data_IF_763668228134
#
_entry.id   IF_763668228134
#
_cell.length_a   1.000
_cell.length_b   1.000
_cell.length_c   1.000
_cell.angle_alpha   90.00
_cell.angle_beta   90.00
_cell.angle_gamma   90.00
#
_symmetry.space_group_name_H-M   'P 1'
#
loop_
_entity.id
_entity.type
_entity.pdbx_description
1 polymer ?
#
# COMPACT_ATOMS: atom_id res chain seq x y z
N UNK A 1 -6.81 -0.90 -36.23
CA UNK A 1 -5.54 -0.87 -34.89
C UNK A 1 -6.79 -1.07 -33.64
N UNK A 2 -6.75 -2.16 -32.84
CA UNK A 2 -6.46 -2.59 -31.60
C UNK A 2 -6.01 -1.43 -30.78
N UNK A 3 -6.45 -0.77 -30.04
CA UNK A 3 -6.07 0.12 -28.97
C UNK A 3 -5.68 -0.78 -28.18
N UNK A 4 -4.03 -0.33 -27.43
CA UNK A 4 -3.45 -1.32 -26.45
C UNK A 4 -4.21 -1.28 -26.00
N UNK A 5 -4.79 -2.50 -25.28
CA UNK A 5 -5.35 -2.74 -23.87
C UNK A 5 -4.74 -2.07 -22.54
N UNK A 6 -5.70 -1.26 -21.46
CA UNK A 6 -5.10 -0.90 -20.91
C UNK A 6 -4.46 -1.43 -19.69
N UNK A 7 -3.44 -1.35 -19.38
CA UNK A 7 -2.45 -2.03 -18.47
C UNK A 7 -3.32 -1.82 -17.06
N UNK A 8 -3.77 -2.78 -16.62
CA UNK A 8 -4.79 -2.54 -15.25
C UNK A 8 -3.46 -3.92 -13.86
N UNK A 9 -3.52 -3.19 -13.16
CA UNK A 9 -3.05 -4.39 -11.78
C UNK A 9 -4.07 -5.56 -11.73
N UNK A 10 -5.63 -5.25 -11.92
CA UNK A 10 -6.16 -6.58 -11.70
C UNK A 10 -6.09 -7.22 -13.28
N UNK A 11 -5.88 -7.02 -14.38
CA UNK A 11 -5.88 -7.95 -14.93
C UNK A 11 -4.68 -8.06 -16.48
N UNK A 12 -3.65 -7.38 -15.80
CA UNK A 12 -2.72 -7.85 -16.89
C UNK A 12 -1.66 -8.51 -16.25
N UNK A 13 -1.36 -9.62 -16.88
CA UNK A 13 0.27 -10.25 -16.44
C UNK A 13 1.26 -9.39 -15.54
N UNK A 14 1.95 -10.44 -14.66
CA UNK A 14 2.80 -9.42 -14.35
C UNK A 14 4.24 -8.94 -15.17
N UNK A 15 4.22 -9.65 -16.37
CA UNK A 15 5.19 -9.20 -17.14
C UNK A 15 4.72 -8.10 -17.61
N UNK A 16 3.32 -7.59 -18.59
CA UNK A 16 3.00 -6.66 -18.88
C UNK A 16 2.80 -5.49 -18.09
N UNK A 17 2.80 -5.57 -16.56
CA UNK A 17 2.22 -4.29 -15.82
C UNK A 17 3.53 -4.04 -15.20
N UNK A 18 4.63 -4.96 -15.02
CA UNK A 18 6.29 -4.05 -14.70
C UNK A 18 6.92 -4.00 -15.93
N UNK A 19 6.55 -4.23 -17.30
CA UNK A 19 6.70 -3.56 -18.19
C UNK A 19 6.31 -1.99 -18.45
N UNK A 20 5.46 -1.97 -18.42
CA UNK A 20 4.34 -0.92 -18.17
C UNK A 20 4.96 0.03 -17.14
N UNK A 21 5.42 -0.07 -15.88
CA UNK A 21 5.60 0.54 -14.98
C UNK A 21 7.49 0.90 -15.17
N UNK A 22 8.31 0.22 -16.10
CA UNK A 22 9.19 0.82 -16.20
C UNK A 22 9.31 1.45 -17.55
N UNK A 23 8.44 1.87 -18.03
CA UNK A 23 7.95 2.91 -18.99
C UNK A 23 8.60 4.38 -18.38
N UNK A 24 8.35 5.30 -18.96
CA UNK A 24 8.93 6.64 -18.64
C UNK A 24 7.14 7.61 -19.10
N UNK A 25 6.46 6.85 -18.51
CA UNK A 25 4.47 7.49 -18.72
C UNK A 25 3.93 7.69 -17.65
N UNK A 26 4.73 6.82 -16.18
CA UNK A 26 4.06 7.58 -15.09
C UNK A 26 2.70 6.85 -14.62
N UNK A 27 2.42 5.68 -15.43
CA UNK A 27 0.83 5.07 -15.06
C UNK A 27 1.28 3.79 -15.83
N UNK A 28 1.82 2.75 -14.73
CA UNK A 28 1.27 2.29 -13.56
C UNK A 28 2.33 3.24 -12.86
N UNK A 29 2.48 3.93 -11.57
CA UNK A 29 3.40 4.54 -10.97
C UNK A 29 3.37 3.93 -9.40
N UNK A 30 4.68 4.59 -8.57
CA UNK A 30 4.66 4.60 -7.54
C UNK A 30 4.07 4.19 -6.54
N UNK A 31 2.24 4.59 -6.71
CA UNK A 31 1.31 4.32 -5.33
C UNK A 31 0.84 2.99 -6.04
N UNK A 32 0.36 2.99 -7.31
CA UNK A 32 0.30 1.42 -7.83
C UNK A 32 1.42 0.77 -7.71
N UNK A 33 2.55 0.44 -7.68
CA UNK A 33 3.52 -0.35 -6.82
C UNK A 33 3.45 -0.72 -5.48
N UNK A 34 3.01 0.21 -4.57
CA UNK A 34 2.89 -0.16 -3.06
C UNK A 34 0.92 -0.74 -3.34
N UNK A 35 0.53 -0.38 -3.94
CA UNK A 35 -0.82 -1.31 -3.84
C UNK A 35 -0.73 -2.95 -4.71
N UNK A 36 0.05 -2.99 -5.44
CA UNK A 36 0.85 -4.19 -5.72
C UNK A 36 1.11 -5.18 -4.71
N UNK A 37 2.00 -4.56 -3.64
CA UNK A 37 2.75 -5.01 -2.56
C UNK A 37 1.43 -5.20 -1.59
N UNK A 38 0.90 -4.46 -1.74
CA UNK A 38 -0.37 -4.74 -0.43
C UNK A 38 -1.16 -6.18 -1.08
N UNK A 39 -1.19 -6.46 -2.37
CA UNK A 39 -1.73 -7.49 -2.86
C UNK A 39 -1.20 -8.72 -2.99
N UNK A 40 0.38 -8.65 -2.84
CA UNK A 40 1.16 -9.85 -2.45
C UNK A 40 1.15 -9.93 -1.06
N UNK A 41 1.12 -9.01 -0.12
CA UNK A 41 1.50 -9.51 0.76
C UNK A 41 -0.34 -9.93 1.60
N UNK A 42 -1.15 -9.34 1.08
CA UNK A 42 -2.54 -10.08 1.06
C UNK A 42 -2.75 -11.67 0.72
N UNK A 43 -2.28 -11.94 -0.53
CA UNK A 43 -1.71 -13.32 -1.15
C UNK A 43 -1.07 -14.46 0.21
N UNK A 44 -0.07 -13.70 0.11
CA UNK A 44 0.72 -14.51 1.25
C UNK A 44 0.07 -14.80 2.45
N UNK A 45 -0.39 -14.10 3.34
CA UNK A 45 -0.93 -14.41 4.57
C UNK A 45 -2.06 -14.99 4.19
N UNK A 46 -3.08 -14.81 3.16
CA UNK A 46 -4.42 -15.89 2.74
C UNK A 46 -3.52 -17.51 2.82
N UNK A 47 -2.54 -17.45 1.53
CA UNK A 47 -2.03 -18.81 1.53
C UNK A 47 -1.11 -19.40 2.92
N UNK A 48 -0.32 -18.75 3.63
CA UNK A 48 0.07 -19.64 5.34
C UNK A 48 -0.98 -19.52 5.86
N UNK A 49 -2.28 -18.84 6.16
CA UNK A 49 -3.41 -19.24 6.60
C UNK A 49 -4.08 -20.59 5.91
N UNK A 50 -4.28 -20.67 4.89
CA UNK A 50 -4.92 -22.12 4.56
C UNK A 50 -3.86 -23.23 4.69
N UNK A 51 -2.37 -22.98 5.32
CA UNK A 51 -1.67 -24.14 5.28
C UNK A 51 -1.61 -24.23 7.07
N UNK A 52 -1.92 -23.28 7.96
CA UNK A 52 -2.08 -23.18 9.24
C UNK A 52 -2.89 -24.48 9.79
N UNK A 53 -2.62 -25.61 10.43
CA UNK A 53 -3.69 -26.49 10.83
C UNK A 53 -3.53 -26.21 12.31
N UNK A 54 -5.13 -25.37 12.51
CA UNK A 54 -5.44 -24.78 13.84
C UNK A 54 -6.70 -25.69 14.04
N UNK A 55 -6.55 -26.19 15.62
CA UNK A 55 -7.66 -26.81 16.46
C UNK A 55 -8.73 -25.83 17.18
N UNK A 56 -9.79 -25.76 17.26
CA UNK A 56 -10.93 -24.95 18.08
C UNK A 56 -9.87 -24.91 19.62
N UNK A 57 -10.11 -23.64 20.17
CA UNK A 57 -11.00 -22.54 19.66
C UNK A 57 -9.98 -21.78 18.21
N UNK A 58 -9.10 -22.25 17.92
CA UNK A 58 -8.36 -21.10 16.89
C UNK A 58 -8.97 -21.43 15.39
N UNK A 59 -9.97 -22.60 14.94
CA UNK A 59 -9.57 -22.79 13.91
C UNK A 59 -10.90 -21.65 12.86
N UNK A 60 -11.84 -21.29 14.01
CA UNK A 60 -12.58 -20.10 13.51
C UNK A 60 -11.84 -18.72 13.34
N UNK A 61 -11.10 -18.57 13.71
CA UNK A 61 -9.72 -16.81 13.71
C UNK A 61 -8.85 -17.54 12.50
N UNK A 62 -8.41 -18.56 12.26
CA UNK A 62 -7.73 -18.57 11.15
C UNK A 62 -8.73 -18.50 9.67
N UNK A 63 -10.11 -19.17 9.92
CA UNK A 63 -11.18 -18.93 8.53
C UNK A 63 -11.35 -17.64 8.05
N UNK A 64 -11.44 -16.69 9.41
CA UNK A 64 -12.07 -15.48 9.79
C UNK A 64 -10.94 -15.04 9.06
N UNK A 65 -9.23 -14.77 9.49
CA UNK A 65 -8.34 -14.42 8.96
C UNK A 65 -8.06 -14.36 7.20
N UNK A 66 -8.22 -15.82 6.52
CA UNK A 66 -7.89 -15.97 5.31
C UNK A 66 -9.04 -15.47 4.68
N UNK A 67 -10.47 -15.40 4.89
CA UNK A 67 -11.65 -14.51 4.64
C UNK A 67 -10.57 -12.71 4.49
N UNK A 68 -10.32 -12.57 5.30
CA UNK A 68 -10.24 -11.01 5.40
C UNK A 68 -9.13 -11.07 4.47
N UNK A 69 -7.71 -11.41 4.30
CA UNK A 69 -7.25 -11.47 3.45
C UNK A 69 -7.33 -12.10 1.85
N UNK A 70 -8.47 -12.25 1.71
CA UNK A 70 -8.67 -12.17 -0.04
C UNK A 70 -9.46 -11.25 0.05
N UNK A 71 -10.23 -10.69 0.83
CA UNK A 71 -11.08 -9.14 0.37
C UNK A 71 -9.62 -8.16 0.56
N UNK A 72 -8.90 -8.08 1.33
CA UNK A 72 -8.05 -7.63 1.37
C UNK A 72 -7.10 -7.54 -0.13
N UNK A 73 -6.73 -8.41 -0.62
CA UNK A 73 -6.43 -8.52 -2.47
C UNK A 73 -6.85 -8.73 -3.04
N UNK A 74 -8.15 -8.45 -3.48
CA UNK A 74 -9.01 -7.68 -4.24
C UNK A 74 -8.95 -6.24 -4.02
N UNK A 75 -9.24 -5.62 -2.56
CA UNK A 75 -9.31 -3.87 -2.83
C UNK A 75 -8.42 -3.28 -2.79
N UNK A 76 -6.79 -4.48 -2.37
CA UNK A 76 -5.37 -3.57 -2.95
C UNK A 76 -5.08 -3.83 -4.36
N UNK A 77 -5.69 -4.43 -5.14
CA UNK A 77 -5.72 -4.43 -6.60
C UNK A 77 -6.78 -3.47 -6.96
N UNK A 78 -7.57 -3.15 -6.86
CA UNK A 78 -8.09 -2.10 -6.80
C UNK A 78 -8.05 -0.50 -7.09
N UNK A 79 -7.29 -0.63 -5.38
CA UNK A 79 -7.04 0.75 -5.30
C UNK A 79 -5.40 0.96 -5.93
N UNK A 80 -4.42 0.49 -6.18
CA UNK A 80 -3.51 0.29 -7.31
C UNK A 80 -4.37 0.83 -8.77
N UNK A 81 -5.42 0.25 -9.28
CA UNK A 81 -5.81 0.87 -10.42
C UNK A 81 -6.40 2.06 -10.18
N UNK A 82 -6.73 2.71 -9.25
CA UNK A 82 -7.71 3.97 -8.82
C UNK A 82 -6.50 4.99 -8.43
N UNK A 83 -5.05 4.49 -8.32
CA UNK A 83 -3.95 5.27 -8.09
C UNK A 83 -3.23 5.29 -9.33
N UNK A 84 -3.13 4.62 -9.80
CA UNK A 84 -2.82 5.12 -11.33
C UNK A 84 -3.52 6.07 -12.17
N UNK A 85 -4.77 6.44 -12.08
CA UNK A 85 -6.03 6.65 -12.54
C UNK A 85 -6.00 8.12 -12.16
N UNK A 86 -5.45 8.58 -10.70
CA UNK A 86 -5.30 9.75 -10.06
C UNK A 86 -3.81 9.86 -10.34
N UNK A 87 -3.09 9.37 -10.59
CA UNK A 87 -2.11 10.43 -10.72
C UNK A 87 -1.96 10.89 -12.20
N UNK A 88 -2.59 9.72 -13.35
CA UNK A 88 -2.80 10.54 -14.57
C UNK A 88 -3.40 12.02 -14.37
N UNK A 89 -4.53 11.80 -13.58
CA UNK A 89 -5.60 13.13 -13.71
C UNK A 89 -4.55 14.08 -12.78
N UNK A 90 -3.83 13.80 -12.03
CA UNK A 90 -2.49 14.90 -11.31
C UNK A 90 -1.40 15.35 -12.34
N UNK A 91 -0.84 14.36 -13.23
CA UNK A 91 0.02 14.79 -14.09
C UNK A 91 -0.70 15.74 -15.33
N UNK A 92 -2.38 15.32 -15.56
CA UNK A 92 -2.90 16.05 -16.61
C UNK A 92 -3.36 17.42 -16.11
N UNK A 93 -3.44 18.02 -14.65
CA UNK A 93 -3.14 19.39 -14.24
C UNK A 93 -2.28 20.14 -14.33
N UNK A 94 -1.10 19.40 -14.52
CA UNK A 94 0.23 20.02 -15.05
C UNK A 94 0.09 20.59 -16.56
N UNK A 95 -0.16 20.23 -17.10
CA UNK A 95 -0.41 20.82 -18.43
C UNK A 95 -1.55 21.89 -18.99
N UNK A 96 -1.95 22.36 -17.65
CA UNK A 96 -2.78 23.21 -18.09
C UNK A 96 -2.04 24.77 -18.24
N UNK A 97 -3.07 25.70 -19.08
CA UNK A 97 -2.24 26.85 -19.02
C UNK A 97 -1.94 27.76 -17.57
N UNK A 98 -0.50 28.13 -17.72
CA UNK A 98 -0.48 28.74 -16.20
C UNK A 98 -1.75 29.91 -16.02
N UNK A 99 -1.74 29.47 -14.86
CA UNK A 99 -2.90 30.21 -14.39
C UNK A 99 -3.61 29.85 -13.29
N UNK A 100 -4.84 30.51 -12.28
CA UNK A 100 -5.83 30.43 -11.23
C UNK A 100 -6.56 28.94 -11.57
N UNK A 101 -6.82 28.21 -12.66
CA UNK A 101 -7.18 27.16 -13.25
C UNK A 101 -6.81 25.81 -12.78
N UNK A 102 -5.23 26.20 -13.21
CA UNK A 102 -3.82 25.06 -13.14
C UNK A 102 -3.69 24.80 -11.41
N UNK A 103 -4.06 25.93 -10.88
CA UNK A 103 -3.48 26.14 -9.27
C UNK A 103 -4.37 25.17 -8.86
N UNK A 104 -5.81 25.53 -9.04
CA UNK A 104 -7.10 25.13 -8.27
C UNK A 104 -6.77 23.12 -9.03
N UNK A 105 -6.93 22.74 -10.02
CA UNK A 105 -7.07 21.34 -10.84
C UNK A 105 -6.02 20.66 -9.74
N UNK A 106 -4.46 21.37 -9.53
CA UNK A 106 -3.51 21.06 -9.08
C UNK A 106 -3.69 20.72 -7.66
N UNK A 107 -3.72 21.14 -7.37
CA UNK A 107 -4.27 21.50 -5.71
C UNK A 107 -5.63 20.21 -5.27
N UNK A 108 -6.15 20.07 -5.91
CA UNK A 108 -7.65 19.01 -6.34
C UNK A 108 -6.83 18.00 -6.21
N UNK A 109 -6.28 17.93 -7.56
CA UNK A 109 -5.90 16.52 -7.71
C UNK A 109 -4.64 15.78 -6.72
N UNK A 110 -3.71 16.66 -5.73
CA UNK A 110 -3.04 16.76 -5.11
C UNK A 110 -3.86 16.37 -3.90
N UNK A 111 -4.78 16.41 -3.46
CA UNK A 111 -5.36 16.28 -2.04
C UNK A 111 -6.42 15.19 -2.01
N UNK A 112 -6.81 14.65 -3.49
CA UNK A 112 -7.22 13.22 -3.88
C UNK A 112 -6.30 12.19 -3.88
N UNK A 113 -5.11 12.44 -4.45
CA UNK A 113 -3.86 11.61 -4.66
C UNK A 113 -3.43 11.24 -3.37
N UNK A 114 -3.40 12.30 -2.27
CA UNK A 114 -2.95 11.94 -0.75
C UNK A 114 -3.97 11.21 -0.29
N UNK A 115 -5.15 11.45 -0.53
CA UNK A 115 -6.23 10.34 0.44
C UNK A 115 -6.01 9.12 -0.52
N UNK A 116 -6.30 9.06 -1.77
CA UNK A 116 -5.61 7.52 -2.39
C UNK A 116 -4.90 6.84 -1.31
N UNK A 117 -4.17 7.47 -1.55
CA UNK A 117 -2.29 7.01 -0.89
C UNK A 117 -2.52 6.85 0.63
N UNK A 118 -3.12 7.19 0.98
CA UNK A 118 -3.35 6.87 3.03
C UNK A 118 -4.55 5.82 2.96
N UNK A 119 -5.62 5.61 2.24
CA UNK A 119 -6.65 5.08 2.23
C UNK A 119 -5.60 3.50 1.88
N UNK A 120 -5.02 3.32 0.96
CA UNK A 120 -3.89 2.38 0.59
C UNK A 120 -2.92 1.83 1.74
N UNK A 121 -2.25 2.89 2.52
CA UNK A 121 -1.53 2.37 3.73
C UNK A 121 -2.42 2.54 5.21
N UNK A 122 -3.74 2.60 5.49
CA UNK A 122 -4.70 2.01 6.49
C UNK A 122 -4.84 0.60 6.00
N UNK A 123 -5.05 0.24 5.25
CA UNK A 123 -5.61 -1.01 4.78
C UNK A 123 -4.44 -1.93 4.88
N UNK A 124 -2.97 -1.66 5.01
CA UNK A 124 -2.30 -1.84 5.28
C UNK A 124 -1.69 -2.17 6.65
N UNK A 125 -2.05 -0.98 7.34
CA UNK A 125 -1.98 -0.98 9.02
C UNK A 125 -2.65 -2.28 9.29
N UNK A 126 -4.04 -2.95 8.68
CA UNK A 126 -4.99 -3.52 9.20
C UNK A 126 -4.57 -5.13 8.91
N UNK A 127 -3.20 -5.16 8.18
CA UNK A 127 -3.37 -6.54 7.87
C UNK A 127 -1.66 -6.76 9.00
N UNK A 128 -1.64 -6.10 9.50
CA UNK A 128 -0.10 -6.17 10.38
C UNK A 128 -1.00 -7.08 11.69
N UNK A 129 -1.84 -6.99 12.18
CA UNK A 129 -2.31 -8.42 13.08
C UNK A 129 -1.87 -9.32 12.39
N UNK A 130 -2.60 -9.66 11.62
CA UNK A 130 -3.05 -11.09 10.82
C UNK A 130 -1.44 -11.45 10.32
N UNK A 131 -0.76 -10.56 9.86
CA UNK A 131 1.10 -11.36 10.44
C UNK A 131 1.65 -11.47 10.87
N UNK A 132 1.34 -10.75 12.02
CA UNK A 132 2.04 -10.78 13.43
C UNK A 132 1.69 -12.38 14.15
N UNK A 133 0.16 -12.48 13.87
CA UNK A 133 -0.60 -13.60 14.47
C UNK A 133 0.03 -14.84 14.01
N UNK A 134 0.11 -14.79 12.66
CA UNK A 134 1.01 -15.76 11.65
C UNK A 134 2.15 -16.20 12.46
N UNK A 135 3.03 -14.83 12.18
CA UNK A 135 4.42 -15.24 13.10
C UNK A 135 4.65 -16.28 14.26
N UNK A 136 3.05 -15.89 15.34
CA UNK A 136 3.52 -16.83 16.07
C UNK A 136 2.41 -17.99 16.12
N UNK A 137 1.99 -18.02 15.40
CA UNK A 137 0.58 -19.94 15.28
C UNK A 137 0.24 -20.22 14.20
N UNK A 138 1.25 -19.60 13.28
CA UNK A 138 0.77 -20.17 12.01
C UNK A 138 1.71 -21.36 11.52
N UNK A 139 1.61 -22.04 10.03
CA UNK A 139 2.76 -22.79 9.86
C UNK A 139 4.17 -23.01 10.29
N UNK A 140 4.57 -23.26 11.17
CA UNK A 140 6.00 -22.54 10.69
C UNK A 140 7.04 -22.94 10.02
N UNK A 141 7.22 -24.10 9.01
CA UNK A 141 7.44 -24.39 7.86
C UNK A 141 7.28 -23.24 6.31
N UNK A 142 6.21 -22.04 6.70
CA UNK A 142 6.24 -21.12 5.64
C UNK A 142 6.38 -19.56 6.79
N UNK A 143 7.59 -19.73 7.69
CA UNK A 143 7.70 -18.46 8.33
C UNK A 143 8.22 -17.50 7.20
N UNK A 144 9.11 -18.12 6.23
CA UNK A 144 10.01 -17.36 5.10
C UNK A 144 8.71 -16.26 4.52
N UNK A 145 7.44 -16.94 3.91
CA UNK A 145 6.33 -16.62 3.45
C UNK A 145 5.76 -15.43 4.42
N UNK A 146 5.59 -15.31 5.64
CA UNK A 146 5.31 -14.63 6.74
C UNK A 146 6.80 -13.31 6.22
N UNK A 147 7.80 -13.55 6.53
CA UNK A 147 8.85 -12.16 6.01
C UNK A 147 8.37 -11.42 5.24
N UNK A 148 8.56 -12.54 4.10
CA UNK A 148 8.24 -11.98 2.39
C UNK A 148 6.94 -10.71 2.47
N UNK A 149 5.98 -11.15 3.44
CA UNK A 149 4.34 -10.26 3.39
C UNK A 149 4.58 -9.19 4.17
N UNK A 150 5.67 -9.33 5.42
CA UNK A 150 5.90 -8.32 6.43
C UNK A 150 6.93 -7.11 5.66
N UNK A 151 7.68 -7.33 4.70
CA UNK A 151 8.40 -6.70 3.74
C UNK A 151 7.58 -5.93 2.63
N UNK A 152 6.58 -6.80 2.52
CA UNK A 152 5.89 -6.12 1.23
C UNK A 152 4.76 -4.87 2.12
N UNK A 153 4.20 -5.55 3.06
CA UNK A 153 3.20 -4.15 3.62
C UNK A 153 4.18 -3.58 4.54
N UNK A 154 5.84 -3.34 4.45
CA UNK A 154 6.69 -2.16 4.97
C UNK A 154 6.76 -1.55 3.72
N UNK A 155 6.91 -1.76 2.32
CA UNK A 155 7.14 -1.21 1.41
C UNK A 155 6.04 -0.56 1.19
N UNK A 156 4.54 -1.35 1.38
CA UNK A 156 3.32 -0.70 1.11
C UNK A 156 3.51 0.66 1.83
N UNK A 157 3.64 0.64 3.18
CA UNK A 157 3.32 1.40 4.06
C UNK A 157 3.96 2.68 3.81
N UNK A 158 5.42 2.65 3.80
CA UNK A 158 6.58 3.70 3.49
C UNK A 158 6.41 4.17 2.32
N UNK A 159 5.95 3.73 0.99
CA UNK A 159 5.64 3.94 -0.18
C UNK A 159 4.13 5.10 -0.05
N UNK A 160 2.96 4.52 0.78
CA UNK A 160 2.06 5.68 0.84
C UNK A 160 2.16 6.39 1.74
N UNK A 161 3.28 6.40 2.88
CA UNK A 161 3.62 7.97 3.63
C UNK A 161 4.15 8.92 2.76
N UNK A 162 5.42 8.13 2.10
CA UNK A 162 5.99 9.22 0.99
C UNK A 162 4.75 10.10 -0.20
N UNK A 163 4.10 9.14 -0.48
CA UNK A 163 2.93 9.20 -1.48
C UNK A 163 2.40 10.83 -1.02
N UNK A 164 1.69 10.38 0.22
CA UNK A 164 1.23 11.21 1.10
C UNK A 164 1.74 12.46 1.25
N UNK A 165 3.02 12.94 1.40
CA UNK A 165 3.85 13.69 2.02
C UNK A 165 3.97 14.63 0.97
N UNK A 166 4.43 13.74 -0.23
CA UNK A 166 4.44 14.55 -1.75
C UNK A 166 3.22 14.97 -2.28
N UNK A 167 2.04 14.63 -1.79
CA UNK A 167 1.23 14.98 -2.67
C UNK A 167 0.85 16.37 -1.85
N UNK A 168 0.82 16.35 -0.60
CA UNK A 168 0.22 17.37 0.45
C UNK A 168 1.32 18.69 0.33
N UNK A 169 2.83 18.35 -0.12
CA UNK A 169 3.53 19.28 -0.42
C UNK A 169 3.20 20.06 -1.87
N UNK A 170 2.89 19.40 -2.84
CA UNK A 170 2.00 19.62 -4.00
C UNK A 170 1.03 20.03 -4.12
N UNK A 171 0.18 20.31 -2.81
CA UNK A 171 -1.28 21.44 -2.96
C UNK A 171 -0.24 22.56 -2.18
N UNK A 172 0.39 23.02 -1.58
CA UNK A 172 1.12 24.53 -1.54
C UNK A 172 0.98 24.66 -2.58
N UNK A 173 0.46 25.92 -2.30
CA UNK A 173 0.75 27.38 -3.22
C UNK A 173 1.19 28.75 -2.24
N UNK A 174 1.55 29.60 -2.56
CA UNK A 174 2.09 31.08 -1.86
C UNK A 174 1.34 31.13 -0.73
N UNK A 175 -0.18 31.52 -1.34
CA UNK A 175 -1.34 31.60 -0.18
C UNK A 175 -1.46 30.67 0.84
N UNK A 176 -0.97 29.75 0.61
CA UNK A 176 -1.42 28.61 1.99
C UNK A 176 0.16 27.75 2.47
N UNK A 177 -0.13 28.05 4.00
CA UNK A 177 0.89 27.99 4.80
C UNK A 177 0.59 25.83 4.92
N UNK A 178 1.84 25.40 5.10
CA UNK A 178 1.64 23.87 5.83
C UNK A 178 0.92 23.99 6.96
N UNK A 179 0.53 24.90 8.38
CA UNK A 179 -0.15 24.66 8.93
C UNK A 179 -1.40 24.77 8.73
N UNK A 180 -1.88 25.73 7.80
CA UNK A 180 -3.52 25.90 7.05
C UNK A 180 -3.74 24.46 6.49
N UNK A 181 -3.12 23.54 5.96
CA UNK A 181 -3.34 22.02 5.55
C UNK A 181 -3.44 21.36 6.46
N UNK A 182 -2.55 21.14 7.11
CA UNK A 182 -2.71 20.43 8.74
C UNK A 182 -4.04 20.93 9.63
N UNK A 183 -4.07 21.76 9.58
CA UNK A 183 -5.39 22.25 9.97
C UNK A 183 -7.08 21.66 9.59
N UNK A 184 -6.85 21.53 8.15
CA UNK A 184 -7.83 20.89 7.38
C UNK A 184 -7.55 19.62 6.47
N UNK A 185 -6.32 18.90 6.99
CA UNK A 185 -6.14 17.20 6.85
C UNK A 185 -5.75 17.01 7.97
N UNK A 186 -6.32 17.27 9.14
CA UNK A 186 -5.46 16.50 10.11
C UNK A 186 -5.90 15.18 9.69
N UNK A 187 -7.09 14.64 9.32
CA UNK A 187 -6.82 13.16 9.06
C UNK A 187 -5.59 12.32 8.65
N UNK A 188 -4.94 12.88 7.29
CA UNK A 188 -3.69 12.60 6.63
C UNK A 188 -2.61 12.68 7.25
N UNK A 189 -2.63 14.18 8.11
CA UNK A 189 -1.31 13.83 9.07
C UNK A 189 -1.32 13.13 10.42
N UNK A 190 -3.23 12.60 10.43
CA UNK A 190 -2.46 11.73 11.27
C UNK A 190 -2.40 10.36 10.94
N UNK A 191 -2.25 9.89 9.34
CA UNK A 191 -2.18 8.57 8.29
C UNK A 191 -0.79 8.61 8.54
N UNK A 192 0.16 9.75 8.47
CA UNK A 192 1.65 9.52 8.31
C UNK A 192 2.01 9.00 9.69
N UNK A 193 1.88 9.91 10.41
CA UNK A 193 2.57 9.38 11.99
C UNK A 193 1.85 7.71 12.12
N UNK A 194 0.47 7.58 12.20
CA UNK A 194 0.36 5.95 11.55
C UNK A 194 0.57 5.17 11.06
N UNK A 195 1.24 5.40 9.97
CA UNK A 195 2.20 4.49 9.11
C UNK A 195 3.26 4.41 9.79
N UNK A 196 4.00 5.68 9.92
CA UNK A 196 5.63 5.60 10.89
C UNK A 196 5.87 4.53 12.05
N UNK A 197 5.05 4.74 12.48
CA UNK A 197 4.47 3.80 13.89
C UNK A 197 3.85 2.28 13.16
N UNK A 198 3.63 2.06 12.32
CA UNK A 198 3.39 0.84 11.83
C UNK A 198 4.59 0.21 11.01
N UNK A 199 5.73 0.87 10.27
CA UNK A 199 6.25 0.21 9.96
C UNK A 199 7.85 -0.07 11.13
N UNK A 200 7.95 1.38 12.16
CA UNK A 200 8.69 0.07 13.36
C UNK A 200 8.18 -1.24 13.89
N UNK A 201 6.84 -1.39 14.52
CA UNK A 201 5.93 -2.30 14.08
C UNK A 201 6.26 -3.48 13.77
N UNK A 202 6.49 -3.31 12.28
CA UNK A 202 6.78 -4.23 11.27
C UNK A 202 8.32 -4.65 11.60
N UNK A 203 9.12 -3.78 11.91
CA UNK A 203 10.47 -3.80 11.91
C UNK A 203 10.55 -4.68 13.18
N UNK A 204 10.09 -4.75 14.02
CA UNK A 204 9.79 -5.68 15.30
C UNK A 204 9.59 -6.52 15.13
N UNK A 205 8.93 -6.84 14.52
CA UNK A 205 8.39 -8.44 14.11
C UNK A 205 8.83 -8.83 13.28
N UNK A 206 9.42 -8.91 12.47
CA UNK A 206 10.77 -8.96 11.42
C UNK A 206 12.06 -9.50 12.42
N UNK A 207 12.23 -8.79 13.23
CA UNK A 207 13.57 -9.30 13.76
C UNK A 207 13.43 -9.81 14.82
N UNK A 208 11.94 -9.99 15.52
CA UNK A 208 11.69 -11.09 16.65
C UNK A 208 11.52 -12.81 16.06
N UNK A 209 11.67 -12.56 14.80
CA UNK A 209 11.15 -13.73 13.49
C UNK A 209 12.68 -14.11 13.51
N UNK A 210 13.67 -13.39 12.87
CA UNK A 210 15.14 -13.77 12.90
C UNK A 210 15.29 -14.14 13.89
N UNK A 211 15.49 -13.85 14.81
CA UNK A 211 15.92 -14.29 16.67
C UNK A 211 15.37 -15.86 16.70
N UNK A 212 14.59 -16.13 15.92
CA UNK A 212 13.84 -17.70 16.66
C UNK A 212 13.87 -18.64 15.11
N UNK A 213 14.11 -18.17 13.76
CA UNK A 213 14.52 -18.57 12.85
C UNK A 213 16.02 -18.97 12.09
N UNK A 214 16.53 -18.10 12.45
CA UNK A 214 18.09 -18.53 12.13
C UNK A 214 19.08 -17.62 13.16
N UNK A 215 19.04 -18.72 14.43
CA UNK A 215 20.29 -18.35 15.20
C UNK A 215 21.56 -17.89 14.27
N UNK A 216 21.94 -17.45 13.09
CA UNK A 216 23.18 -17.34 12.18
C UNK A 216 23.96 -16.35 12.98
N UNK A 217 23.52 -15.67 14.51
CA UNK A 217 24.64 -15.01 15.60
C UNK A 217 25.07 -15.97 16.19
N UNK A 218 25.88 -16.28 16.07
CA UNK A 218 26.99 -16.80 17.24
C UNK A 218 27.90 -15.61 17.45
#
# INVERSE_FOLDING_TARGET
MDKPEAVTTQDSTVEQWTAALAQSTGSPGGGAGAGLMLAIAASLISMVAGYTDAQEPQAAHVQSLRRRALELRQTALRLADEDASASKAFGAAFHLEPGRERETAIKKASINAARASATLGKHAVMAIDDLEWLALNGNQALISDVVVALGSLRATLAGARTNVSFDLASSTTDDSSMAELRRQHQDLFAALREFEAAIERLDTIASGIDRRAAPTST
#
